data_IF_625533030701
#
_entry.id   IF_625533030701
#
_cell.length_a   1.000
_cell.length_b   1.000
_cell.length_c   1.000
_cell.angle_alpha   90.00
_cell.angle_beta   90.00
_cell.angle_gamma   90.00
#
_symmetry.space_group_name_H-M   'P 1'
#
loop_
_entity.id
_entity.type
_entity.pdbx_description
1 polymer ?
#
# COMPACT_ATOMS: atom_id res chain seq x y z
N UNK A 1 -9.98 1.59 -8.16
CA UNK A 1 -8.91 0.02 -8.97
C UNK A 1 -9.81 -0.11 -9.91
N UNK A 2 -10.89 0.16 -10.13
CA UNK A 2 -11.70 -0.11 -11.42
C UNK A 2 -10.97 0.54 -12.64
N UNK A 3 -10.71 1.61 -12.81
CA UNK A 3 -9.65 2.37 -13.39
C UNK A 3 -8.60 1.82 -13.79
N UNK A 4 -7.82 1.03 -12.84
CA UNK A 4 -6.23 1.29 -13.45
C UNK A 4 -6.28 -0.26 -14.01
N UNK A 5 -7.61 -1.45 -13.22
CA UNK A 5 -7.55 -2.58 -13.89
C UNK A 5 -7.88 -2.79 -15.48
N UNK A 6 -9.24 -1.80 -15.85
CA UNK A 6 -9.43 -1.32 -16.90
C UNK A 6 -8.28 -0.80 -17.38
N UNK A 7 -6.92 0.16 -17.21
CA UNK A 7 -6.24 0.60 -18.17
C UNK A 7 -5.06 -0.19 -17.79
N UNK A 8 -5.33 -1.73 -17.86
CA UNK A 8 -4.27 -2.95 -17.55
C UNK A 8 -4.74 -3.49 -18.53
N UNK A 9 -5.49 -3.47 -19.55
CA UNK A 9 -6.12 -4.13 -20.75
C UNK A 9 -4.83 -4.07 -21.58
N UNK A 10 -4.35 -5.47 -21.80
CA UNK A 10 -3.42 -6.19 -22.58
C UNK A 10 -2.30 -5.84 -22.24
N UNK A 11 -1.98 -6.07 -20.85
CA UNK A 11 -0.54 -6.07 -19.92
C UNK A 11 -0.79 -7.39 -19.58
N UNK A 12 0.25 -8.28 -19.97
CA UNK A 12 0.00 -9.46 -18.73
C UNK A 12 1.39 -9.49 -17.99
N UNK A 13 1.33 -10.50 -16.84
CA UNK A 13 2.43 -11.09 -16.22
C UNK A 13 2.96 -10.28 -15.68
N UNK A 14 3.99 -10.02 -15.33
CA UNK A 14 4.79 -9.09 -14.80
C UNK A 14 4.46 -7.18 -14.97
N UNK A 15 4.11 -7.17 -16.16
CA UNK A 15 4.29 -5.57 -16.52
C UNK A 15 2.72 -5.29 -16.36
N UNK A 16 1.81 -5.99 -15.91
CA UNK A 16 0.58 -6.31 -15.17
C UNK A 16 0.73 -5.85 -13.90
N UNK A 17 1.62 -5.93 -13.14
CA UNK A 17 1.74 -6.15 -12.04
C UNK A 17 2.49 -4.79 -11.61
N UNK A 18 3.42 -4.63 -12.28
CA UNK A 18 4.03 -3.07 -12.49
C UNK A 18 3.39 -1.93 -12.48
N UNK A 19 2.16 -2.16 -13.39
CA UNK A 19 1.72 -0.92 -13.91
C UNK A 19 0.70 -1.00 -12.91
N UNK A 20 -0.54 -2.25 -12.15
CA UNK A 20 -1.23 -2.05 -11.09
C UNK A 20 -0.98 -1.88 -10.20
N UNK A 21 0.41 -1.87 -10.03
CA UNK A 21 0.77 -0.76 -8.55
C UNK A 21 1.71 -0.08 -9.06
N UNK A 22 2.02 0.52 -10.02
CA UNK A 22 1.86 2.29 -10.03
C UNK A 22 0.76 2.92 -10.56
N UNK A 23 -0.13 2.26 -11.21
CA UNK A 23 -1.52 2.90 -11.24
C UNK A 23 -2.19 2.84 -9.39
N UNK A 24 -2.41 2.01 -9.22
CA UNK A 24 -2.52 2.16 -7.76
C UNK A 24 -1.45 2.97 -6.40
N UNK A 25 -0.38 3.40 -7.05
CA UNK A 25 0.25 4.30 -5.99
C UNK A 25 0.04 5.19 -6.72
N UNK A 26 -0.73 5.96 -7.97
CA UNK A 26 -1.00 7.23 -9.11
C UNK A 26 0.51 7.45 -9.57
N UNK A 27 0.87 6.65 -9.77
CA UNK A 27 1.93 7.19 -10.37
C UNK A 27 2.76 7.33 -12.22
N UNK A 28 0.96 7.24 -12.58
CA UNK A 28 0.63 7.39 -14.35
C UNK A 28 0.58 8.90 -13.36
N UNK A 29 1.45 9.97 -14.20
CA UNK A 29 1.35 11.51 -14.12
C UNK A 29 0.29 12.19 -13.32
N UNK A 30 0.25 11.94 -12.38
CA UNK A 30 -1.18 12.64 -11.15
C UNK A 30 -0.17 12.93 -9.76
N UNK A 31 0.40 14.33 -9.67
CA UNK A 31 0.69 15.26 -9.00
C UNK A 31 0.72 14.11 -7.52
N UNK A 32 1.94 13.93 -6.44
CA UNK A 32 2.21 13.10 -5.80
C UNK A 32 1.19 12.69 -4.98
N UNK A 33 0.01 11.85 -5.10
CA UNK A 33 -1.52 12.18 -4.54
C UNK A 33 -1.09 11.62 -2.81
N UNK A 34 -1.12 12.90 -2.12
CA UNK A 34 -0.54 12.48 -0.69
C UNK A 34 -1.42 11.54 0.13
N UNK A 35 -0.37 10.61 0.93
CA UNK A 35 -0.73 9.73 1.01
C UNK A 35 -2.22 9.59 2.00
N UNK A 36 -3.61 9.17 1.77
CA UNK A 36 -4.62 9.45 2.75
C UNK A 36 -4.06 9.25 4.18
N UNK A 37 -4.81 9.95 5.05
CA UNK A 37 -4.54 9.69 6.79
C UNK A 37 -4.33 8.55 7.05
N UNK A 38 -5.26 7.50 6.11
CA UNK A 38 -4.96 6.10 6.69
C UNK A 38 -3.93 5.33 5.94
N UNK A 39 -3.78 5.64 4.83
CA UNK A 39 -2.17 4.65 4.15
C UNK A 39 -1.40 5.64 4.71
N UNK A 40 -1.35 6.44 4.77
CA UNK A 40 0.10 7.54 5.70
C UNK A 40 0.38 6.40 7.52
N UNK A 41 -0.75 6.33 8.23
CA UNK A 41 -0.55 5.81 9.71
C UNK A 41 -0.29 4.11 8.95
N UNK A 42 -0.79 3.71 8.18
CA UNK A 42 -0.32 2.14 7.40
C UNK A 42 0.68 2.16 7.56
N UNK A 43 1.65 3.08 7.02
CA UNK A 43 2.93 2.94 6.43
C UNK A 43 4.52 3.17 7.97
N UNK A 44 3.16 3.98 8.91
CA UNK A 44 3.87 4.74 10.10
C UNK A 44 3.98 3.37 11.14
N UNK A 45 2.91 2.20 11.30
CA UNK A 45 2.96 1.60 11.88
C UNK A 45 3.08 -0.01 11.35
N UNK A 46 3.06 0.08 10.11
CA UNK A 46 4.20 -1.17 9.29
C UNK A 46 5.99 -0.46 9.25
N UNK A 47 6.52 0.28 9.44
CA UNK A 47 7.59 1.07 9.95
C UNK A 47 8.29 0.70 11.52
N UNK A 48 7.02 1.32 12.62
CA UNK A 48 7.28 0.75 14.09
C UNK A 48 6.77 -0.63 14.11
N UNK A 49 6.75 -1.40 13.69
CA UNK A 49 6.18 -3.04 13.61
C UNK A 49 7.78 -3.18 13.63
N UNK A 50 8.83 -3.17 12.43
CA UNK A 50 10.00 -3.98 11.80
C UNK A 50 10.73 -3.32 12.64
N UNK A 51 10.79 -1.83 12.83
CA UNK A 51 11.91 -1.18 14.16
C UNK A 51 11.89 -2.09 15.49
N UNK A 52 10.67 -2.48 15.87
CA UNK A 52 10.44 -3.56 16.83
C UNK A 52 11.06 -4.74 16.79
N UNK A 53 10.81 -4.95 15.58
CA UNK A 53 11.46 -6.52 15.26
C UNK A 53 10.01 -7.30 15.25
N UNK A 54 9.13 -6.82 15.84
CA UNK A 54 7.70 -7.58 15.77
C UNK A 54 7.32 -8.66 15.05
N UNK A 55 7.24 -9.64 14.81
CA UNK A 55 6.61 -10.77 14.06
C UNK A 55 5.59 -11.59 14.39
N UNK A 56 5.25 -12.39 13.68
CA UNK A 56 3.53 -13.68 13.77
C UNK A 56 2.65 -12.70 14.88
N UNK A 57 2.04 -13.15 16.14
CA UNK A 57 1.19 -12.56 16.71
C UNK A 57 1.60 -10.99 17.04
N UNK A 58 2.79 -11.03 17.82
CA UNK A 58 2.93 -9.67 17.96
C UNK A 58 2.81 -8.63 16.93
N UNK A 59 3.19 -9.08 16.15
CA UNK A 59 3.26 -7.66 14.58
C UNK A 59 1.33 -7.69 14.68
N UNK A 60 0.99 -8.87 14.77
CA UNK A 60 -0.50 -8.59 14.27
C UNK A 60 -1.30 -7.73 15.32
N UNK A 61 -1.21 -7.88 16.31
CA UNK A 61 -2.01 -7.28 17.64
C UNK A 61 -1.30 -5.67 18.16
N UNK A 62 -0.30 -5.57 17.54
CA UNK A 62 0.58 -4.25 17.25
C UNK A 62 -0.39 -3.23 16.11
N UNK A 63 -0.36 -4.05 15.02
CA UNK A 63 -0.83 -3.51 13.61
C UNK A 63 -2.45 -3.46 13.92
N UNK A 64 -3.03 -3.75 14.76
CA UNK A 64 -4.49 -3.83 14.96
C UNK A 64 -4.64 -2.66 16.07
N UNK A 65 -3.63 -2.61 17.14
CA UNK A 65 -3.56 -1.39 18.12
C UNK A 65 -3.35 -0.66 17.01
N UNK A 66 -3.04 -0.08 16.27
CA UNK A 66 -1.66 1.14 15.76
C UNK A 66 -2.97 1.67 14.64
N UNK A 67 -3.57 0.64 14.24
CA UNK A 67 -4.39 1.57 13.24
C UNK A 67 -6.02 1.68 13.57
N UNK A 68 -6.26 1.03 14.48
CA UNK A 68 -7.80 1.88 15.48
C UNK A 68 -7.61 2.46 16.29
N UNK A 69 -6.25 3.27 16.71
CA UNK A 69 -6.29 4.23 17.08
C UNK A 69 -6.32 5.74 16.06
#
# INVERSE_FOLDING_TARGET
>A
MADCNKSATGKTGDDRKTYMSSCLKGEATAPAKQLTPQQQKMKDCNAKAGDQKLTGDARKTFMSTCLKG
#
